data_IF_004861447940
#
_entry.id   IF_004861447940
#
_cell.length_a   1.000
_cell.length_b   1.000
_cell.length_c   1.000
_cell.angle_alpha   90.00
_cell.angle_beta   90.00
_cell.angle_gamma   90.00
#
_symmetry.space_group_name_H-M   'P 1'
#
loop_
_entity.id
_entity.type
_entity.pdbx_description
1 polymer ?
#
# COMPACT_ATOMS: atom_id res chain seq x y z
N UNK A 1 -26.23 -9.81 -15.32
CA UNK A 1 -25.72 -10.46 -14.46
C UNK A 1 -26.02 -9.45 -13.25
N UNK A 2 -26.61 -9.77 -11.96
CA UNK A 2 -26.82 -9.23 -10.55
C UNK A 2 -25.51 -9.02 -10.22
N UNK A 3 -26.02 -7.95 -9.54
CA UNK A 3 -24.31 -7.16 -8.58
C UNK A 3 -23.92 -8.73 -7.31
N UNK A 4 -24.85 -9.02 -6.54
CA UNK A 4 -24.56 -10.16 -5.91
C UNK A 4 -24.14 -11.30 -6.63
N UNK A 5 -24.09 -11.74 -7.56
CA UNK A 5 -23.66 -12.49 -8.62
C UNK A 5 -22.19 -12.41 -8.64
N UNK A 6 -21.28 -11.54 -8.93
CA UNK A 6 -20.58 -10.93 -8.65
C UNK A 6 -19.96 -10.79 -7.53
N UNK A 7 -20.39 -10.46 -6.52
CA UNK A 7 -19.81 -10.23 -5.07
C UNK A 7 -18.98 -11.69 -4.04
N UNK A 8 -20.25 -12.86 -4.94
CA UNK A 8 -20.15 -13.99 -4.27
C UNK A 8 -19.16 -14.69 -5.45
N UNK A 9 -18.66 -14.17 -6.58
CA UNK A 9 -17.70 -14.95 -6.88
C UNK A 9 -16.31 -14.54 -6.78
N UNK A 10 -16.30 -13.04 -5.91
CA UNK A 10 -14.90 -12.48 -5.60
C UNK A 10 -14.52 -13.24 -4.28
N UNK A 11 -15.58 -13.23 -3.61
CA UNK A 11 -15.62 -14.31 -2.45
C UNK A 11 -14.89 -15.47 -2.18
N UNK A 12 -15.64 -16.25 -3.64
CA UNK A 12 -15.00 -17.60 -3.95
C UNK A 12 -13.96 -17.45 -4.31
N UNK A 13 -13.16 -16.34 -5.38
CA UNK A 13 -11.80 -16.27 -5.75
C UNK A 13 -10.88 -16.39 -4.49
N UNK A 14 -11.59 -15.01 -3.31
CA UNK A 14 -10.35 -15.01 -2.15
C UNK A 14 -10.11 -15.87 -1.50
N UNK A 15 -11.76 -16.71 -1.13
CA UNK A 15 -11.24 -17.87 -0.32
C UNK A 15 -10.21 -18.86 -1.02
N UNK A 16 -10.31 -18.81 -2.22
CA UNK A 16 -9.41 -20.15 -2.85
C UNK A 16 -8.09 -19.26 -2.88
N UNK A 17 -7.99 -18.36 -2.83
CA UNK A 17 -6.52 -18.02 -2.51
C UNK A 17 -5.91 -18.23 -1.32
N UNK A 18 -6.97 -17.65 -0.26
CA UNK A 18 -6.39 -18.09 1.20
C UNK A 18 -5.95 -19.32 1.26
N UNK A 19 -6.74 -20.64 1.10
CA UNK A 19 -6.65 -21.70 0.79
C UNK A 19 -5.69 -22.53 0.13
N UNK A 20 -4.94 -21.71 -0.92
CA UNK A 20 -3.43 -22.22 -1.69
C UNK A 20 -2.49 -21.78 -0.67
N UNK A 21 -2.42 -20.54 -0.04
CA UNK A 21 -1.20 -19.61 0.81
C UNK A 21 -1.27 -20.49 1.93
N UNK A 22 -2.70 -21.33 2.71
CA UNK A 22 -2.32 -22.50 3.64
C UNK A 22 -1.99 -23.59 3.48
N UNK A 23 -2.19 -23.97 2.45
CA UNK A 23 -1.62 -25.80 1.41
C UNK A 23 0.23 -25.36 1.46
N UNK A 24 0.80 -24.33 1.29
CA UNK A 24 1.95 -23.61 0.95
C UNK A 24 2.34 -24.00 -0.69
N UNK A 25 1.25 -24.27 -1.09
CA UNK A 25 1.61 -23.85 -2.67
C UNK A 25 2.25 -22.65 -3.09
N UNK A 26 2.00 -21.67 -2.28
CA UNK A 26 2.22 -20.52 -2.72
C UNK A 26 2.97 -19.57 -1.75
N UNK A 27 4.13 -19.53 -1.81
CA UNK A 27 4.88 -18.53 -0.39
C UNK A 27 4.31 -17.09 -0.13
N UNK A 28 4.26 -17.05 0.90
CA UNK A 28 3.55 -15.92 1.20
C UNK A 28 3.77 -14.35 0.96
N UNK A 29 5.13 -14.26 0.80
CA UNK A 29 5.55 -13.01 -0.02
C UNK A 29 5.02 -12.92 -1.80
N UNK A 30 4.92 -13.97 -2.49
CA UNK A 30 4.10 -14.42 -3.61
C UNK A 30 2.34 -13.54 -3.42
N UNK A 31 2.77 -14.70 -2.55
CA UNK A 31 0.50 -14.17 -2.12
C UNK A 31 0.58 -12.73 -2.21
N UNK A 32 0.74 -11.92 -1.77
CA UNK A 32 0.77 -10.77 -1.62
C UNK A 32 1.09 -9.94 -2.65
N UNK A 33 1.80 -10.22 -3.52
CA UNK A 33 2.14 -9.65 -5.28
C UNK A 33 1.03 -10.34 -5.89
N UNK A 34 0.42 -11.40 -5.68
CA UNK A 34 -0.92 -11.72 -6.33
C UNK A 34 -1.73 -10.85 -6.34
N UNK A 35 -1.98 -10.95 -4.74
CA UNK A 35 -3.25 -9.61 -3.98
C UNK A 35 -3.40 -8.63 -4.55
N UNK A 36 -1.99 -8.17 -4.49
CA UNK A 36 -2.11 -6.41 -4.68
C UNK A 36 -2.11 -6.33 -6.42
N UNK A 37 -1.87 -6.93 -7.11
CA UNK A 37 -1.83 -7.43 -8.51
C UNK A 37 -3.54 -7.66 -8.82
N UNK A 38 -4.36 -8.75 -8.45
CA UNK A 38 -5.53 -8.50 -8.29
C UNK A 38 -6.29 -7.67 -7.96
N UNK A 39 -5.98 -6.94 -6.96
CA UNK A 39 -6.97 -5.80 -6.58
C UNK A 39 -6.53 -4.43 -7.61
N UNK A 40 -5.53 -3.98 -8.31
CA UNK A 40 -4.77 -2.74 -9.07
C UNK A 40 -5.64 -3.41 -10.10
N UNK A 41 -5.97 -5.22 -10.49
CA UNK A 41 -5.95 -5.47 -12.03
C UNK A 41 -7.64 -5.10 -12.04
N UNK A 42 -8.22 -5.49 -10.85
CA UNK A 42 -9.78 -5.45 -10.46
C UNK A 42 -10.35 -3.48 -10.61
N UNK A 43 -9.90 -3.03 -9.68
CA UNK A 43 -9.67 -1.55 -10.21
C UNK A 43 -9.59 -1.03 -11.82
N UNK A 44 -8.43 -1.46 -12.61
CA UNK A 44 -8.70 -1.32 -14.01
C UNK A 44 -10.03 -1.60 -14.82
N UNK A 45 -10.12 -3.36 -14.71
CA UNK A 45 -10.92 -3.58 -15.06
C UNK A 45 -12.52 -3.29 -14.85
N UNK A 46 -13.06 -2.52 -13.53
CA UNK A 46 -14.80 -2.51 -12.65
C UNK A 46 -14.70 -1.21 -13.36
N UNK A 47 -13.70 -0.54 -14.37
CA UNK A 47 -14.04 0.88 -14.92
C UNK A 47 -13.68 1.68 -14.35
N UNK A 48 -11.98 1.85 -14.04
CA UNK A 48 -10.79 3.09 -13.24
C UNK A 48 -10.98 4.13 -13.76
N UNK A 49 -11.16 5.79 -13.14
CA UNK A 49 -11.39 6.66 -13.12
C UNK A 49 -13.35 7.36 -13.58
N UNK A 50 -13.91 6.20 -12.99
CA UNK A 50 -15.25 6.46 -12.49
C UNK A 50 -15.21 7.71 -11.59
N UNK A 51 -16.08 8.87 -11.72
CA UNK A 51 -15.91 9.33 -10.44
C UNK A 51 -16.55 9.08 -9.17
N UNK A 52 -17.50 8.35 -9.43
CA UNK A 52 -17.94 7.09 -8.10
C UNK A 52 -17.36 5.75 -8.60
N UNK A 53 -15.85 6.07 -8.84
CA UNK A 53 -15.25 4.63 -8.91
C UNK A 53 -14.43 3.84 -7.90
N UNK A 54 -14.27 2.02 -8.46
CA UNK A 54 -13.88 1.65 -6.87
C UNK A 54 -12.15 1.71 -6.89
N UNK A 55 -12.10 3.27 -6.12
CA UNK A 55 -11.03 3.46 -5.49
C UNK A 55 -10.87 2.10 -4.30
N UNK A 56 -11.88 2.28 -3.79
CA UNK A 56 -11.69 0.75 -2.76
C UNK A 56 -10.98 -0.37 -3.54
N UNK A 57 -10.43 -0.85 -4.70
CA UNK A 57 -9.89 -1.66 -5.13
C UNK A 57 -8.58 -1.02 -5.12
N UNK A 58 -8.19 -0.03 -5.77
CA UNK A 58 -6.92 0.35 -5.69
C UNK A 58 -6.11 0.81 -4.45
N UNK A 59 -6.97 1.57 -3.06
CA UNK A 59 -6.26 1.40 -2.25
C UNK A 59 -5.45 0.68 -1.83
N UNK A 60 -5.89 -0.83 -1.62
CA UNK A 60 -5.73 -2.12 -1.17
C UNK A 60 -4.38 -2.95 -2.04
N UNK A 61 -4.75 -2.60 -2.81
CA UNK A 61 -3.61 -2.93 -4.32
C UNK A 61 -2.19 -2.41 -4.17
N UNK A 62 -2.53 -0.49 -3.73
CA UNK A 62 -1.57 -0.02 -3.55
C UNK A 62 -0.35 -0.66 -2.53
N UNK A 63 -1.37 -0.45 -1.37
CA UNK A 63 -0.66 -0.61 -0.11
C UNK A 63 -0.71 -1.83 0.17
N UNK A 64 -0.99 -3.48 -0.26
CA UNK A 64 -0.43 -4.74 -0.64
C UNK A 64 0.60 -4.52 -1.59
N UNK A 65 1.41 -3.98 -2.38
CA UNK A 65 1.93 -3.83 -3.61
C UNK A 65 3.58 -3.23 -2.43
N UNK A 66 3.39 -2.15 -1.64
CA UNK A 66 3.95 -1.55 -0.83
C UNK A 66 4.59 -2.52 0.33
N UNK A 67 3.61 -3.33 0.45
CA UNK A 67 4.24 -4.01 1.58
C UNK A 67 4.97 -5.33 1.23
N UNK A 68 4.25 -6.32 0.20
CA UNK A 68 5.26 -6.85 -0.69
C UNK A 68 6.76 -6.73 -0.95
N UNK A 69 6.91 -5.69 -1.49
CA UNK A 69 8.09 -4.84 -2.05
C UNK A 69 8.82 -4.80 -0.49
N UNK A 70 8.52 -4.30 -0.29
CA UNK A 70 8.88 -4.28 1.39
C UNK A 70 9.54 -5.49 2.36
N UNK A 71 8.56 -6.33 2.17
CA UNK A 71 8.62 -7.69 2.87
C UNK A 71 9.98 -8.20 1.80
N UNK A 72 9.81 -7.93 0.35
CA UNK A 72 10.95 -8.53 -0.41
C UNK A 72 12.25 -8.27 -0.38
N UNK A 73 11.88 -6.57 -0.07
CA UNK A 73 13.70 -6.28 0.29
C UNK A 73 14.08 -7.08 1.20
N UNK A 74 12.96 -6.90 2.59
CA UNK A 74 14.00 -7.39 3.51
C UNK A 74 14.22 -8.46 4.29
N UNK A 75 13.90 -9.61 2.96
CA UNK A 75 14.44 -11.15 2.80
C UNK A 75 15.95 -11.11 2.02
N UNK A 76 16.44 -10.18 1.83
CA UNK A 76 17.33 -10.14 0.74
C UNK A 76 18.70 -9.49 2.29
N UNK A 77 19.91 -10.64 1.73
CA UNK A 77 20.70 -11.04 2.69
C UNK A 77 21.18 -9.10 2.84
N UNK A 78 21.30 -8.35 1.57
CA UNK A 78 22.40 -7.31 1.72
C UNK A 78 21.43 -6.43 2.29
N UNK A 79 20.35 -6.51 2.66
CA UNK A 79 19.25 -5.60 3.14
C UNK A 79 18.73 -5.82 4.87
N UNK A 80 19.22 -6.87 5.16
CA UNK A 80 18.92 -7.70 6.42
C UNK A 80 18.68 -6.39 7.77
N UNK A 81 19.36 -5.25 7.35
CA UNK A 81 18.89 -4.01 8.63
C UNK A 81 17.93 -3.06 7.68
N UNK A 82 17.19 -3.25 6.83
CA UNK A 82 16.11 -2.26 6.51
C UNK A 82 15.96 -1.69 7.11
N UNK A 83 15.72 -0.12 7.15
CA UNK A 83 14.93 0.89 8.32
C UNK A 83 13.59 0.70 8.28
N UNK A 84 12.60 0.38 9.24
CA UNK A 84 11.23 0.92 9.54
C UNK A 84 10.80 1.92 8.69
N UNK A 85 11.32 3.10 8.37
CA UNK A 85 11.28 4.44 7.66
C UNK A 85 10.80 3.95 6.09
N UNK A 86 11.32 2.48 5.35
CA UNK A 86 11.24 2.70 4.32
C UNK A 86 10.00 1.86 3.73
N UNK A 87 9.32 1.36 5.70
CA UNK A 87 7.69 0.93 5.47
C UNK A 87 7.17 1.90 4.83
N UNK A 88 6.97 2.74 6.08
CA UNK A 88 5.82 4.17 6.20
C UNK A 88 6.36 4.94 4.83
N UNK A 89 7.36 5.11 4.61
CA UNK A 89 7.50 5.46 3.08
C UNK A 89 6.87 4.91 1.52
N UNK A 90 6.93 3.65 2.01
CA UNK A 90 6.63 2.61 0.79
C UNK A 90 4.30 2.94 1.11
N UNK A 91 4.46 2.91 2.17
CA UNK A 91 3.08 3.02 2.65
C UNK A 91 2.13 4.60 2.23
N UNK A 92 3.31 5.75 2.15
CA UNK A 92 2.86 7.10 1.71
C UNK A 92 3.10 6.87 0.29
N UNK A 93 3.96 6.54 -0.55
CA UNK A 93 3.78 6.28 -1.91
C UNK A 93 2.18 5.60 -2.48
N UNK A 94 1.82 4.70 -1.45
CA UNK A 94 0.78 4.08 -2.31
C UNK A 94 -0.42 5.14 -2.11
N UNK A 95 -0.87 6.47 -1.14
CA UNK A 95 -1.98 6.83 -1.17
C UNK A 95 -1.39 8.07 -2.12
N UNK A 96 -0.09 8.45 -2.77
CA UNK A 96 0.51 9.21 -3.44
C UNK A 96 -0.05 8.30 -4.97
N UNK A 97 -0.19 7.32 -4.88
CA UNK A 97 -0.67 6.72 -6.18
C UNK A 97 -1.88 6.44 -6.11
N UNK A 98 -2.90 6.82 -5.28
CA UNK A 98 -4.26 7.02 -5.45
C UNK A 98 -4.72 8.50 -5.67
N UNK A 99 -3.64 9.39 -5.08
CA UNK A 99 -4.20 10.50 -5.83
C UNK A 99 -3.90 10.57 -7.19
N UNK A 100 -2.62 10.65 -7.91
CA UNK A 100 -1.73 10.90 -9.35
C UNK A 100 -2.54 10.08 -10.35
N UNK A 101 -3.32 8.40 -9.78
CA UNK A 101 -4.21 7.54 -10.65
C UNK A 101 -5.27 7.94 -10.71
N UNK A 102 -5.88 8.27 -9.61
CA UNK A 102 -7.14 8.76 -9.32
C UNK A 102 -8.13 9.93 -9.16
N UNK A 103 -7.87 10.21 -8.29
CA UNK A 103 -8.39 11.56 -7.69
C UNK A 103 -7.91 12.82 -8.30
N UNK A 104 -6.67 12.95 -8.81
CA UNK A 104 -5.77 13.92 -9.53
C UNK A 104 -6.79 14.65 -10.57
N UNK A 105 -6.94 13.26 -11.51
CA UNK A 105 -7.90 13.69 -12.60
C UNK A 105 -9.45 14.33 -12.96
N UNK A 106 -10.10 14.23 -11.41
CA UNK A 106 -11.64 14.89 -11.31
C UNK A 106 -11.38 16.56 -10.97
N UNK A 107 -11.68 17.09 -11.63
CA UNK A 107 -11.51 18.72 -11.83
C UNK A 107 -13.00 19.79 -10.71
N UNK A 108 -13.68 18.73 -10.92
CA UNK A 108 -15.28 19.16 -10.82
C UNK A 108 -15.33 19.11 -9.11
N UNK A 109 -14.44 17.51 -8.75
CA UNK A 109 -14.90 17.57 -7.15
C UNK A 109 -14.40 18.91 -6.32
N UNK A 110 -14.23 19.07 -5.05
CA UNK A 110 -14.33 19.87 -4.35
C UNK A 110 -12.52 19.81 -3.84
N UNK A 111 -12.25 20.64 -2.93
CA UNK A 111 -10.86 20.55 -2.71
C UNK A 111 -10.54 19.29 -1.50
N UNK A 112 -11.47 18.78 -0.70
CA UNK A 112 -11.53 18.02 -0.22
C UNK A 112 -11.67 16.59 -0.51
N UNK A 113 -12.74 16.50 -1.93
CA UNK A 113 -12.73 15.01 -2.39
C UNK A 113 -12.03 15.16 -3.21
N UNK A 114 -10.79 15.92 -3.93
CA UNK A 114 -9.62 15.60 -4.61
C UNK A 114 -8.26 15.50 -3.76
N UNK A 115 -7.71 16.05 -3.03
CA UNK A 115 -6.74 15.95 -2.02
C UNK A 115 -6.90 15.29 -1.07
N UNK A 116 -7.95 14.19 -0.58
CA UNK A 116 -7.99 13.35 0.68
C UNK A 116 -7.01 12.27 0.49
N UNK A 117 -6.43 11.98 -0.43
CA UNK A 117 -5.38 10.84 -0.42
C UNK A 117 -4.11 11.68 0.00
N UNK A 118 -3.90 12.86 -0.26
CA UNK A 118 -2.83 13.62 0.22
C UNK A 118 -2.48 13.61 1.69
N UNK A 119 -3.73 13.89 2.52
CA UNK A 119 -2.86 14.35 3.58
C UNK A 119 -2.66 12.88 4.52
N UNK A 120 -3.31 11.48 4.25
CA UNK A 120 -2.30 10.63 4.85
C UNK A 120 -0.98 9.40 4.16
N UNK A 121 -1.02 10.30 2.93
CA UNK A 121 0.36 10.50 2.46
C UNK A 121 1.38 11.19 3.39
N UNK A 122 1.11 12.44 3.28
CA UNK A 122 1.77 13.38 3.94
C UNK A 122 1.84 13.02 5.27
N UNK A 123 1.16 12.65 6.02
CA UNK A 123 1.34 12.33 7.28
C UNK A 123 1.94 10.62 7.75
N UNK A 124 1.88 9.94 7.02
CA UNK A 124 3.11 8.56 6.49
C UNK A 124 4.50 8.91 6.24
N UNK A 125 4.39 10.21 5.45
CA UNK A 125 5.51 10.93 4.99
C UNK A 125 6.34 11.12 5.75
N UNK A 126 5.35 12.07 7.06
CA UNK A 126 6.19 12.67 8.22
C UNK A 126 6.29 11.97 9.56
N UNK A 127 5.89 10.68 9.53
CA UNK A 127 6.63 9.41 10.24
C UNK A 127 7.65 8.84 9.66
N UNK A 128 8.07 8.47 8.44
CA UNK A 128 9.16 7.97 7.82
C UNK A 128 10.08 8.88 8.29
N UNK A 129 10.21 9.84 7.80
CA UNK A 129 11.19 10.89 8.36
C UNK A 129 11.49 10.54 9.52
N UNK A 130 10.57 11.14 10.61
CA UNK A 130 11.03 11.09 11.87
C UNK A 130 11.81 10.11 12.87
N UNK A 131 11.43 8.96 11.79
CA UNK A 131 11.80 7.66 11.78
C UNK A 131 13.09 7.46 11.68
N UNK A 132 13.68 7.78 10.25
CA UNK A 132 14.64 8.21 9.81
C UNK A 132 16.02 9.12 10.65
N UNK A 133 15.12 9.87 10.97
CA UNK A 133 16.27 10.81 11.68
C UNK A 133 16.35 10.66 12.91
N UNK A 134 15.97 10.01 13.55
CA UNK A 134 15.69 9.46 15.10
C UNK A 134 16.92 8.65 15.32
N UNK A 135 17.60 7.86 14.67
CA UNK A 135 18.74 7.63 15.02
C UNK A 135 20.04 8.18 14.77
N UNK A 136 20.02 9.27 14.42
CA UNK A 136 21.07 10.01 14.49
C UNK A 136 21.08 11.20 15.49
N UNK A 137 20.12 11.44 15.94
CA UNK A 137 19.58 12.43 17.35
C UNK A 137 20.04 11.44 18.54
N UNK A 138 20.03 10.28 18.52
CA UNK A 138 20.58 9.22 19.77
C UNK A 138 21.80 9.07 19.51
N UNK A 139 22.85 8.83 18.65
CA UNK A 139 23.82 9.31 18.63
C UNK A 139 24.69 10.70 18.88
N UNK A 140 23.98 11.43 17.91
CA UNK A 140 24.99 13.11 18.66
C UNK A 140 24.46 13.06 20.07
N UNK A 141 23.25 12.56 20.58
CA UNK A 141 22.91 13.04 22.08
C UNK A 141 24.59 11.90 23.24
N UNK A 142 24.54 10.65 22.90
CA UNK A 142 25.58 9.82 22.94
C UNK A 142 27.20 10.51 22.80
N UNK A 143 27.32 11.40 21.73
CA UNK A 143 28.56 11.85 21.51
C UNK A 143 29.10 13.07 22.21
N UNK A 144 27.21 13.84 22.76
CA UNK A 144 27.84 15.11 23.96
C UNK A 144 27.66 14.62 25.20
N UNK A 145 27.75 12.92 25.77
CA UNK A 145 27.87 12.77 26.97
C UNK A 145 26.45 12.76 27.73
N UNK A 146 25.08 12.97 27.15
CA UNK A 146 23.82 13.32 27.54
C UNK A 146 23.60 12.13 27.73
N UNK A 147 23.64 10.81 27.35
CA UNK A 147 22.94 9.34 27.64
C UNK A 147 24.72 8.66 27.76
#
# INVERSE_FOLDING_TARGET
MSKSFKGGILLIIAGVFLLLNQLGLIPGQSFLFLLAFGFIAAYVLLGARKEYGNVGFLIPGAVLLAIALFAALSERPRFESISPAYFFFGLSLSFWAVFLVHTYWFKELDHGGRFWPVYPAAGLLLVAAIISFSGEWIKYLNLLNYL
#
